data_IF_735474964130
#
_entry.id   IF_735474964130
#
_cell.length_a   1.000
_cell.length_b   1.000
_cell.length_c   1.000
_cell.angle_alpha   90.00
_cell.angle_beta   90.00
_cell.angle_gamma   90.00
#
_symmetry.space_group_name_H-M   'P 1'
#
loop_
_entity.id
_entity.type
_entity.pdbx_description
1 polymer ?
#
# COMPACT_ATOMS: atom_id res chain seq x y z
N UNK A 1 -6.54 10.65 14.15
CA UNK A 1 -6.22 10.15 13.30
C UNK A 1 -5.43 8.41 13.07
N UNK A 2 -6.16 7.32 13.41
CA UNK A 2 -4.75 5.88 12.94
C UNK A 2 -5.72 5.41 11.85
N UNK A 3 -4.84 5.53 10.64
CA UNK A 3 -5.21 4.61 9.84
C UNK A 3 -5.07 3.80 9.78
N UNK A 4 -5.58 2.44 9.25
CA UNK A 4 -5.13 0.60 9.28
C UNK A 4 -5.01 0.35 7.98
N UNK A 5 -4.13 -0.84 8.03
CA UNK A 5 -3.05 -1.02 6.73
C UNK A 5 -3.47 -2.95 6.30
N UNK A 6 -4.85 -2.88 6.40
CA UNK A 6 -5.22 -4.58 6.60
C UNK A 6 -5.31 -4.84 5.31
N UNK A 7 -5.11 -6.37 5.30
CA UNK A 7 -5.94 -6.68 3.83
C UNK A 7 -6.71 -6.97 3.76
N UNK A 8 -7.96 -7.27 2.48
CA UNK A 8 -8.92 -7.77 2.36
C UNK A 8 -9.09 -9.22 3.03
N UNK A 9 -8.47 -10.04 3.05
CA UNK A 9 -8.42 -11.94 3.13
C UNK A 9 -8.50 -12.09 4.35
N UNK A 10 -7.02 -11.24 4.92
CA UNK A 10 -6.65 -11.61 6.50
C UNK A 10 -6.53 -10.45 6.96
N UNK A 11 -7.79 -9.50 7.24
CA UNK A 11 -7.75 -8.23 7.65
C UNK A 11 -8.20 -8.67 9.21
N UNK A 12 -8.20 -9.83 10.07
CA UNK A 12 -8.54 -10.26 11.30
C UNK A 12 -6.74 -10.54 11.74
N UNK A 13 -6.27 -11.27 10.96
CA UNK A 13 -4.99 -11.44 11.38
C UNK A 13 -4.04 -10.27 11.37
N UNK A 14 -3.93 -9.52 10.25
CA UNK A 14 -3.44 -8.33 9.72
C UNK A 14 -3.80 -7.09 11.27
N UNK A 15 -4.91 -7.17 11.42
CA UNK A 15 -5.15 -6.49 13.01
C UNK A 15 -4.34 -6.74 13.88
N UNK A 16 -3.92 -8.22 14.38
CA UNK A 16 -3.14 -8.83 15.51
C UNK A 16 -1.85 -8.91 15.42
N UNK A 17 -1.42 -8.62 13.96
CA UNK A 17 -0.29 -8.80 13.98
C UNK A 17 0.46 -7.14 13.00
N UNK A 18 0.43 -6.25 13.55
CA UNK A 18 0.83 -5.14 12.47
C UNK A 18 1.90 -5.24 12.00
N UNK A 19 2.73 -5.19 10.86
CA UNK A 19 3.89 -4.65 10.85
C UNK A 19 4.33 -3.22 11.15
N UNK A 20 3.47 -2.53 11.40
CA UNK A 20 3.96 -1.00 11.73
C UNK A 20 2.58 -0.38 12.62
N UNK A 21 2.80 0.85 13.56
CA UNK A 21 1.42 1.42 13.73
C UNK A 21 1.72 3.14 13.46
N UNK A 22 0.51 3.70 12.79
CA UNK A 22 0.96 4.65 12.66
C UNK A 22 -0.13 5.87 13.01
N UNK A 23 0.19 6.49 14.10
CA UNK A 23 -0.34 7.90 14.95
C UNK A 23 -0.71 9.32 14.63
N UNK A 24 -1.59 9.25 13.82
CA UNK A 24 -2.03 11.24 13.66
C UNK A 24 -2.37 11.69 14.74
N UNK A 25 -1.98 12.13 15.54
CA UNK A 25 -2.57 13.16 16.93
C UNK A 25 -2.48 15.14 16.56
N UNK A 26 -3.48 15.26 16.84
CA UNK A 26 -2.89 16.95 17.17
C UNK A 26 -2.00 17.29 17.89
N UNK A 27 -1.46 16.74 19.08
CA UNK A 27 -0.39 17.06 19.92
C UNK A 27 0.48 15.65 20.44
N UNK A 28 1.66 15.89 20.74
CA UNK A 28 2.97 14.87 21.13
C UNK A 28 2.38 13.89 22.14
N UNK A 29 1.73 14.66 23.09
CA UNK A 29 1.27 14.04 24.25
C UNK A 29 0.17 13.43 24.03
N UNK A 30 -1.13 13.70 23.13
CA UNK A 30 -2.66 12.27 22.92
C UNK A 30 -1.27 11.95 21.71
N UNK A 31 -0.46 11.66 20.76
CA UNK A 31 0.15 10.39 20.50
C UNK A 31 0.84 9.54 21.32
N UNK A 32 1.64 9.93 22.28
CA UNK A 32 2.09 9.12 23.21
C UNK A 32 1.39 8.29 24.18
N UNK A 33 0.28 8.97 23.94
CA UNK A 33 -0.79 8.40 24.97
C UNK A 33 -1.16 7.33 24.19
N UNK A 34 -1.29 7.14 23.07
CA UNK A 34 -2.31 6.32 22.40
C UNK A 34 -0.98 5.35 21.75
N UNK A 35 0.21 5.59 21.67
CA UNK A 35 1.41 4.76 21.57
C UNK A 35 1.55 3.65 22.81
N UNK A 36 1.68 4.18 23.67
CA UNK A 36 1.39 3.28 24.88
C UNK A 36 0.23 2.42 24.90
N UNK A 37 -0.91 2.77 24.65
CA UNK A 37 -2.04 2.10 24.81
C UNK A 37 -1.74 0.98 23.40
N UNK A 38 -1.11 0.94 22.60
CA UNK A 38 -0.76 0.01 21.41
C UNK A 38 -0.23 -0.57 21.83
N UNK A 39 1.16 -0.17 22.68
CA UNK A 39 2.29 -1.10 23.10
C UNK A 39 1.66 -2.22 24.04
N UNK A 40 0.59 -2.02 25.08
CA UNK A 40 -0.30 -3.23 25.40
C UNK A 40 -0.89 -4.24 24.82
N UNK A 41 -1.03 -3.68 23.28
CA UNK A 41 -1.49 -4.97 22.69
C UNK A 41 -0.70 -5.98 21.48
N UNK A 42 0.15 -4.96 20.96
CA UNK A 42 1.35 -5.23 20.08
C UNK A 42 2.71 -5.08 20.54
N UNK A 43 3.64 -5.84 19.99
CA UNK A 43 4.57 -6.03 20.29
C UNK A 43 5.89 -4.30 20.32
N UNK A 44 6.65 -4.00 21.81
CA UNK A 44 6.77 -2.83 21.70
C UNK A 44 8.46 -2.52 20.27
N UNK A 45 9.05 -3.91 19.98
CA UNK A 45 9.31 -3.72 19.34
C UNK A 45 9.05 -3.57 17.28
N UNK A 46 7.99 -3.76 17.25
CA UNK A 46 7.08 -3.18 16.25
C UNK A 46 7.40 -1.66 15.90
N UNK A 47 7.20 -0.91 14.59
CA UNK A 47 7.66 0.49 14.61
C UNK A 47 5.95 0.83 14.76
N UNK A 48 6.57 2.02 15.48
CA UNK A 48 5.04 3.00 15.41
C UNK A 48 6.12 4.52 15.15
N UNK A 49 4.72 4.91 13.92
CA UNK A 49 5.17 6.44 13.96
C UNK A 49 3.81 7.17 14.77
N UNK A 50 4.41 8.78 15.31
CA UNK A 50 3.36 9.45 15.74
C UNK A 50 3.48 10.51 14.60
N UNK A 51 2.93 11.16 13.92
CA UNK A 51 2.87 12.02 13.44
C UNK A 51 1.57 13.25 13.99
N UNK A 52 1.24 14.43 12.73
CA UNK A 52 0.30 14.92 12.81
C UNK A 52 -0.88 14.39 11.97
N UNK A 53 -1.83 14.67 12.30
CA UNK A 53 -3.43 14.28 11.62
C UNK A 53 -3.40 14.13 9.91
N UNK A 54 -2.65 15.23 9.26
CA UNK A 54 -2.80 15.50 7.44
C UNK A 54 -1.74 14.49 7.27
N UNK A 55 -0.43 14.31 7.74
CA UNK A 55 0.61 13.58 7.26
C UNK A 55 0.19 12.12 7.47
N UNK A 56 -0.71 11.64 8.68
CA UNK A 56 -1.06 10.00 8.99
C UNK A 56 -1.98 9.53 7.51
N UNK A 57 -3.06 10.80 7.32
CA UNK A 57 -3.88 10.37 5.90
C UNK A 57 -2.63 10.38 5.08
N UNK A 58 -2.02 11.07 4.59
CA UNK A 58 -1.39 11.04 3.30
C UNK A 58 -0.47 10.03 3.49
N UNK A 59 0.10 9.26 4.84
CA UNK A 59 0.97 7.95 4.41
C UNK A 59 -0.33 6.48 4.16
N UNK A 60 -1.36 6.71 4.86
CA UNK A 60 -2.36 5.68 4.13
C UNK A 60 -2.99 6.08 2.61
N UNK A 61 -2.97 6.76 1.89
CA UNK A 61 -3.12 6.94 0.84
C UNK A 61 -1.82 6.64 -0.07
N UNK A 62 -0.65 7.38 0.39
CA UNK A 62 0.37 6.92 -0.12
C UNK A 62 1.04 5.56 -0.74
N UNK A 63 0.45 4.88 0.68
CA UNK A 63 1.22 2.75 0.33
C UNK A 63 0.31 2.76 -0.25
N UNK A 64 -1.29 2.78 -0.29
CA UNK A 64 -2.41 2.04 -1.04
C UNK A 64 -2.07 2.32 -2.68
N UNK A 65 -1.71 3.60 -3.01
CA UNK A 65 -1.54 3.87 -3.71
C UNK A 65 0.54 3.33 -4.95
N UNK A 66 0.81 3.12 -3.65
CA UNK A 66 2.41 2.28 -4.10
C UNK A 66 1.82 1.10 -4.00
N UNK A 67 1.64 0.33 -3.60
CA UNK A 67 0.72 -1.29 -3.83
C UNK A 67 0.19 -1.48 -4.90
N UNK A 68 -1.01 -0.51 -5.19
CA UNK A 68 -1.64 -0.57 -6.25
C UNK A 68 -0.65 -0.38 -7.72
N UNK A 69 -0.27 0.64 -7.49
CA UNK A 69 0.56 0.87 -8.67
C UNK A 69 2.12 -0.16 -9.25
N UNK A 70 2.69 -1.28 -8.06
CA UNK A 70 3.52 -2.13 -8.25
C UNK A 70 2.07 -3.24 -9.22
N UNK A 71 1.00 -3.75 -8.11
CA UNK A 71 0.59 -4.56 -8.77
C UNK A 71 0.32 -4.47 -10.73
N UNK A 72 -0.05 -2.94 -10.83
CA UNK A 72 -0.74 -2.58 -12.75
C UNK A 72 0.70 -3.28 -13.48
N UNK A 73 1.58 -2.47 -12.26
CA UNK A 73 3.06 -2.74 -13.18
C UNK A 73 3.53 -4.33 -13.47
N UNK A 74 3.44 -4.84 -12.82
CA UNK A 74 3.21 -5.96 -12.72
C UNK A 74 2.80 -6.80 -13.91
N UNK A 75 1.24 -6.47 -13.82
CA UNK A 75 0.39 -7.19 -14.90
C UNK A 75 0.82 -6.37 -16.69
N UNK A 76 1.14 -5.20 -16.60
CA UNK A 76 1.89 -5.30 -18.01
C UNK A 76 2.93 -5.73 -18.37
N UNK A 77 4.04 -6.15 -17.17
CA UNK A 77 5.23 -7.06 -17.58
C UNK A 77 4.83 -8.73 -17.41
N UNK A 78 3.65 -9.08 -17.18
CA UNK A 78 3.05 -10.00 -17.26
C UNK A 78 2.72 -10.47 -18.99
N UNK A 79 1.53 -9.16 -19.33
CA UNK A 79 1.35 -9.37 -20.92
C UNK A 79 2.91 -9.27 -21.79
N UNK A 80 3.49 -8.45 -21.46
CA UNK A 80 4.62 -8.45 -22.11
C UNK A 80 5.67 -9.42 -22.37
N UNK A 81 5.61 -10.27 -21.18
CA UNK A 81 6.14 -11.69 -20.89
C UNK A 81 5.84 -12.93 -21.76
N UNK A 82 4.49 -12.78 -21.88
CA UNK A 82 3.25 -14.03 -22.93
C UNK A 82 3.67 -13.75 -24.63
N UNK A 83 3.97 -12.26 -24.36
CA UNK A 83 4.07 -11.72 -25.75
C UNK A 83 5.81 -12.02 -26.72
N UNK A 84 6.49 -12.06 -25.91
CA UNK A 84 7.94 -12.24 -25.89
C UNK A 84 8.33 -13.83 -25.96
N UNK A 85 7.46 -14.56 -25.08
CA UNK A 85 7.67 -16.10 -25.02
C UNK A 85 8.72 -16.26 -24.01
N UNK A 86 8.48 -15.31 -22.30
CA UNK A 86 9.01 -15.30 -21.53
C UNK A 86 8.10 -16.05 -19.71
N UNK A 87 9.33 -17.30 -19.18
CA UNK A 87 8.23 -17.43 -18.03
C UNK A 87 8.24 -16.50 -17.11
N UNK A 88 6.79 -15.72 -17.26
CA UNK A 88 6.90 -14.50 -16.24
C UNK A 88 6.93 -14.92 -14.54
N UNK A 89 7.15 -16.10 -13.99
CA UNK A 89 7.24 -16.47 -12.87
C UNK A 89 8.95 -16.62 -12.48
N UNK A 90 9.43 -17.47 -13.53
CA UNK A 90 11.11 -16.92 -13.88
C UNK A 90 11.39 -15.50 -13.73
N UNK A 91 10.75 -14.97 -14.28
CA UNK A 91 11.16 -12.98 -14.08
C UNK A 91 11.09 -12.63 -12.95
N UNK A 92 9.39 -12.85 -12.41
CA UNK A 92 9.44 -12.26 -11.57
C UNK A 92 10.06 -12.67 -10.12
N UNK A 93 10.50 -14.17 -10.05
CA UNK A 93 11.36 -14.32 -9.07
C UNK A 93 12.57 -13.93 -8.84
N UNK A 94 13.08 -13.64 -10.25
CA UNK A 94 14.57 -12.84 -10.50
C UNK A 94 14.59 -11.91 -9.74
N UNK A 95 13.81 -10.71 -10.57
CA UNK A 95 13.30 -9.47 -9.94
C UNK A 95 13.27 -8.91 -8.36
N UNK A 96 12.39 -9.79 -7.77
CA UNK A 96 11.81 -9.98 -6.22
C UNK A 96 13.32 -10.25 -5.38
N UNK A 97 14.30 -11.14 -6.30
CA UNK A 97 15.60 -11.15 -5.24
C UNK A 97 16.53 -9.64 -4.58
N UNK A 98 15.98 -8.51 -5.47
CA UNK A 98 16.23 -7.23 -5.22
C UNK A 98 15.54 -6.74 -3.75
N UNK A 99 15.76 -6.56 -2.45
CA UNK A 99 15.24 -6.26 -1.83
C UNK A 99 14.98 -4.99 -1.52
N UNK A 100 15.17 -3.94 -2.51
CA UNK A 100 15.07 -2.73 -2.86
C UNK A 100 13.40 -3.01 -3.74
N UNK A 101 13.35 -4.00 -4.07
CA UNK A 101 11.81 -4.02 -4.83
C UNK A 101 11.27 -4.90 -4.39
N UNK A 102 11.16 -5.91 -3.31
CA UNK A 102 10.30 -6.70 -2.47
C UNK A 102 9.59 -7.21 -3.11
N UNK A 103 7.74 -7.33 -2.46
CA UNK A 103 6.99 -8.16 -2.49
C UNK A 103 5.64 -7.74 -3.63
N UNK A 104 4.55 -8.15 -3.59
CA UNK A 104 3.44 -7.87 -4.26
C UNK A 104 3.98 -7.66 -6.12
N UNK A 105 4.10 -8.80 -6.90
CA UNK A 105 4.57 -8.78 -8.20
C UNK A 105 3.85 -9.92 -8.63
N UNK A 106 2.61 -10.88 -8.19
CA UNK A 106 1.99 -11.85 -8.54
C UNK A 106 1.27 -11.37 -9.24
N UNK A 107 1.40 -12.00 -10.67
CA UNK A 107 0.37 -11.78 -11.48
C UNK A 107 -0.31 -13.70 -11.97
N UNK A 108 -1.16 -14.01 -12.29
CA UNK A 108 -2.68 -13.27 -11.38
C UNK A 108 -2.18 -13.37 -9.81
N UNK A 109 -3.38 -12.51 -9.35
CA UNK A 109 -2.96 -11.81 -7.94
C UNK A 109 -3.24 -13.35 -7.40
N UNK A 110 -3.75 -13.30 -5.64
CA UNK A 110 -4.27 -14.35 -5.02
C UNK A 110 -5.66 -14.88 -4.98
N UNK A 111 -6.12 -14.10 -5.99
CA UNK A 111 -7.50 -14.44 -6.35
C UNK A 111 -7.60 -15.00 -7.55
N UNK A 112 -6.95 -14.77 -8.59
CA UNK A 112 -6.81 -15.42 -9.71
C UNK A 112 -7.00 -14.62 -11.30
N UNK A 113 -7.14 -13.39 -10.32
CA UNK A 113 -7.26 -12.55 -11.65
C UNK A 113 -6.38 -11.43 -11.63
N UNK A 114 -5.99 -10.94 -13.10
CA UNK A 114 -5.09 -9.97 -13.83
C UNK A 114 -6.13 -8.68 -12.99
N UNK A 115 -4.97 -7.67 -12.43
CA UNK A 115 -5.04 -6.74 -11.62
C UNK A 115 -4.96 -6.90 -9.86
N UNK A 116 -5.49 -5.67 -9.21
CA UNK A 116 -5.93 -5.31 -8.04
C UNK A 116 -7.23 -5.75 -7.68
N UNK A 117 -7.74 -6.48 -7.09
CA UNK A 117 -9.03 -6.96 -6.67
C UNK A 117 -9.37 -6.03 -5.69
N UNK A 118 -10.32 -6.01 -5.43
CA UNK A 118 -11.11 -5.19 -3.95
C UNK A 118 -11.63 -3.62 -4.06
N UNK A 119 -12.42 -3.01 -3.06
CA UNK A 119 -13.12 -1.68 -3.35
C UNK A 119 -12.15 -0.58 -3.03
N UNK A 120 -10.92 -1.21 -2.52
CA UNK A 120 -10.11 0.09 -1.51
C UNK A 120 -9.19 0.94 -2.43
N UNK A 121 -8.15 0.02 -3.39
CA UNK A 121 -7.01 0.72 -4.52
C UNK A 121 -7.94 1.81 -5.71
N UNK A 122 -8.90 1.63 -6.12
CA UNK A 122 -9.46 2.18 -7.21
C UNK A 122 -10.16 3.56 -6.50
N UNK A 123 -10.94 3.47 -5.52
CA UNK A 123 -11.44 4.34 -4.51
C UNK A 123 -10.30 5.53 -4.05
N UNK A 124 -9.24 4.89 -3.59
CA UNK A 124 -8.00 5.60 -2.61
C UNK A 124 -7.27 6.31 -3.63
N UNK A 125 -6.95 5.73 -5.25
CA UNK A 125 -6.20 6.25 -6.42
C UNK A 125 -7.29 7.65 -6.88
N UNK A 126 -8.74 7.24 -7.42
CA UNK A 126 -9.57 8.05 -7.70
C UNK A 126 -9.56 9.24 -6.96
N UNK A 127 -9.97 9.27 -5.92
CA UNK A 127 -10.31 10.28 -4.55
C UNK A 127 -8.35 11.03 -3.85
N UNK A 128 -7.53 10.50 -4.45
CA UNK A 128 -5.95 11.00 -4.56
C UNK A 128 -5.88 11.79 -5.78
N UNK A 129 -6.11 11.08 -6.93
CA UNK A 129 -5.86 11.89 -8.55
C UNK A 129 -6.80 12.83 -8.30
N UNK A 130 -8.14 13.02 -7.77
CA UNK A 130 -9.43 14.34 -7.87
C UNK A 130 -9.00 15.31 -6.75
N UNK A 131 -8.14 15.06 -5.66
CA UNK A 131 -7.99 16.03 -5.00
C UNK A 131 -6.25 16.53 -5.22
N UNK A 132 -5.86 16.00 -5.87
CA UNK A 132 -4.54 16.58 -6.41
C UNK A 132 -4.90 17.61 -7.95
N UNK A 133 -5.73 17.45 -8.07
CA UNK A 133 -6.58 17.88 -8.99
C UNK A 133 -7.03 19.43 -9.10
N UNK A 134 -7.80 19.77 -7.89
CA UNK A 134 -8.57 20.95 -6.95
C UNK A 134 -6.57 21.44 -6.09
N UNK A 135 -5.71 20.80 -5.74
CA UNK A 135 -4.63 21.72 -5.67
C UNK A 135 -3.76 22.00 -6.61
N UNK A 136 -3.95 21.74 -8.05
CA UNK A 136 -3.28 22.10 -9.36
C UNK A 136 -1.83 21.10 -9.04
N UNK A 137 -1.97 20.04 -8.34
CA UNK A 137 -0.54 19.13 -8.01
C UNK A 137 -0.72 17.98 -9.52
N UNK A 138 0.36 18.09 -10.51
CA UNK A 138 0.92 17.48 -11.44
C UNK A 138 0.74 15.88 -10.86
N UNK A 139 0.06 14.58 -10.86
CA UNK A 139 0.09 13.42 -10.80
C UNK A 139 -0.02 12.57 -11.89
N UNK A 140 0.63 12.64 -13.51
CA UNK A 140 1.11 11.94 -14.15
C UNK A 140 1.24 10.81 -14.21
N UNK A 141 2.32 10.65 -13.64
CA UNK A 141 2.52 8.92 -13.48
C UNK A 141 1.61 8.25 -12.48
N UNK A 142 0.93 8.44 -11.60
CA UNK A 142 0.45 8.07 -11.06
C UNK A 142 -1.58 7.79 -11.96
N UNK A 143 -1.76 9.17 -12.93
CA UNK A 143 -2.85 8.73 -13.77
C UNK A 143 -2.80 8.03 -14.87
N UNK A 144 -1.75 7.63 -15.16
CA UNK A 144 -0.94 6.85 -16.56
C UNK A 144 -1.14 5.24 -15.73
N UNK A 145 -0.49 5.16 -14.72
CA UNK A 145 -1.13 3.89 -13.72
C UNK A 145 -2.10 3.08 -13.56
N UNK A 146 -3.05 4.41 -13.12
CA UNK A 146 -4.88 4.19 -12.84
C UNK A 146 -5.33 3.72 -14.65
N UNK A 147 -4.93 4.10 -15.80
CA UNK A 147 -5.47 4.51 -16.97
C UNK A 147 -5.15 2.54 -17.84
#
# INVERSE_FOLDING_TARGET
MNPEFLTQKNATYDFAHPYRTVIGASSKKVGERIKKLYETIYPQSQPYFIMDTTSAEMAKYMSNNMLAAKVLLADEFFALSQRVGADYDTVRRAVQADPRIGSHLQVPGPDGDVGFGGSCFPKDMIGLLGFARKLKVDMSALSAIWQ
#
